data_IF_907621195130
#
_entry.id   IF_907621195130
#
_cell.length_a   1.000
_cell.length_b   1.000
_cell.length_c   1.000
_cell.angle_alpha   90.00
_cell.angle_beta   90.00
_cell.angle_gamma   90.00
#
_symmetry.space_group_name_H-M   'P 1'
#
loop_
_entity.id
_entity.type
_entity.pdbx_description
1 polymer ?
#
# COMPACT_ATOMS: atom_id res chain seq x y z
N UNK A 1 -9.11 -8.15 -12.51
CA UNK A 1 -9.96 -8.16 -11.88
C UNK A 1 -9.86 -6.58 -11.62
N UNK A 2 -11.25 -5.80 -11.27
CA UNK A 2 -11.76 -4.45 -11.33
C UNK A 2 -12.68 -4.22 -10.27
N UNK A 3 -12.89 -2.72 -9.77
CA UNK A 3 -13.48 -2.47 -8.42
C UNK A 3 -15.53 -3.38 -8.33
N UNK A 4 -15.85 -3.71 -9.67
CA UNK A 4 -16.81 -4.50 -10.06
C UNK A 4 -16.93 -5.75 -9.31
N UNK A 5 -15.94 -6.75 -8.73
CA UNK A 5 -15.38 -7.50 -7.91
C UNK A 5 -14.81 -7.30 -6.39
N UNK A 6 -15.23 -6.09 -5.86
CA UNK A 6 -14.81 -5.61 -4.72
C UNK A 6 -15.87 -6.53 -3.97
N UNK A 7 -15.93 -7.82 -3.53
CA UNK A 7 -17.30 -8.37 -2.76
C UNK A 7 -16.91 -8.48 -1.31
N UNK A 8 -16.90 -9.04 -0.30
CA UNK A 8 -16.74 -8.91 0.92
C UNK A 8 -15.62 -10.57 0.91
N UNK A 9 -16.30 -11.66 0.30
CA UNK A 9 -15.98 -13.39 0.35
C UNK A 9 -14.60 -12.82 -0.34
N UNK A 10 -14.46 -11.76 -1.16
CA UNK A 10 -13.31 -12.10 -2.42
C UNK A 10 -12.81 -11.26 -1.70
N UNK A 11 -12.36 -10.20 -1.14
CA UNK A 11 -11.76 -9.89 -0.60
C UNK A 11 -10.84 -9.92 0.90
N UNK A 12 -12.00 -10.77 1.43
CA UNK A 12 -11.65 -12.00 2.84
C UNK A 12 -10.50 -13.00 2.38
N UNK A 13 -11.15 -13.53 0.87
CA UNK A 13 -10.08 -14.65 0.27
C UNK A 13 -8.42 -13.96 0.28
N UNK A 14 -8.73 -12.89 -0.37
CA UNK A 14 -7.58 -12.04 -0.98
C UNK A 14 -6.58 -11.93 0.05
N UNK A 15 -7.61 -11.20 1.15
CA UNK A 15 -6.57 -11.23 2.07
C UNK A 15 -5.75 -12.18 3.02
N UNK A 16 -6.49 -13.26 3.01
CA UNK A 16 -5.99 -14.58 3.26
C UNK A 16 -4.70 -15.25 2.67
N UNK A 17 -4.97 -14.75 1.12
CA UNK A 17 -3.71 -15.80 -0.22
C UNK A 17 -2.33 -14.39 0.12
N UNK A 18 -2.73 -13.53 0.78
CA UNK A 18 -1.47 -12.34 1.11
C UNK A 18 -0.54 -12.81 2.18
N UNK A 19 -0.91 -13.92 3.26
CA UNK A 19 0.12 -14.68 3.36
C UNK A 19 0.29 -15.90 3.28
N UNK A 20 -0.06 -15.94 2.41
CA UNK A 20 0.63 -17.87 1.43
C UNK A 20 2.08 -17.59 0.98
N UNK A 21 2.74 -19.10 1.17
CA UNK A 21 4.39 -19.29 1.50
C UNK A 21 4.87 -19.13 0.16
N UNK A 22 4.23 -19.55 -0.99
CA UNK A 22 4.49 -18.60 -2.26
C UNK A 22 3.92 -17.24 -2.54
N UNK A 23 5.19 -16.62 -2.80
CA UNK A 23 5.28 -14.68 -3.28
C UNK A 23 4.70 -14.45 -4.10
N UNK A 24 4.72 -15.71 -4.92
CA UNK A 24 3.53 -15.03 -6.44
C UNK A 24 2.10 -15.03 -6.05
N UNK A 25 1.63 -15.63 -5.51
CA UNK A 25 0.37 -15.48 -4.86
C UNK A 25 0.47 -14.99 -3.59
N UNK A 26 0.71 -14.04 -2.85
CA UNK A 26 1.16 -13.26 -2.26
C UNK A 26 0.95 -11.83 -2.55
N UNK A 27 2.11 -11.84 -4.10
CA UNK A 27 2.40 -10.72 -5.13
C UNK A 27 0.84 -10.88 -6.02
N UNK A 28 0.17 -11.17 -6.09
CA UNK A 28 -1.27 -11.47 -7.08
C UNK A 28 -2.50 -11.27 -6.60
N UNK A 29 -2.43 -11.55 -4.73
CA UNK A 29 -3.21 -11.38 -4.14
C UNK A 29 -3.49 -9.51 -3.79
N UNK A 30 -1.60 -8.99 -3.66
CA UNK A 30 -1.59 -7.85 -2.97
C UNK A 30 -2.48 -7.17 -4.15
N UNK A 31 -1.94 -7.73 -5.97
CA UNK A 31 -2.35 -6.43 -6.94
C UNK A 31 -3.72 -7.00 -7.00
N UNK A 32 -4.46 -8.10 -6.53
CA UNK A 32 -5.99 -8.14 -7.46
C UNK A 32 -6.57 -7.02 -6.06
N UNK A 33 -6.05 -7.02 -4.70
CA UNK A 33 -6.43 -5.52 -4.01
C UNK A 33 -6.35 -4.40 -4.64
N UNK A 34 -5.29 -3.89 -4.92
CA UNK A 34 -5.08 -2.13 -5.31
C UNK A 34 -6.40 -2.28 -6.50
N UNK A 35 -6.07 -3.28 -7.60
CA UNK A 35 -7.08 -3.17 -8.97
C UNK A 35 -8.48 -2.83 -8.50
N UNK A 36 -8.81 -3.20 -7.08
CA UNK A 36 -10.27 -3.32 -6.88
C UNK A 36 -10.34 -1.68 -6.44
N UNK A 37 -9.06 -0.91 -5.99
CA UNK A 37 -9.16 0.34 -5.62
C UNK A 37 -9.80 0.57 -4.78
N UNK A 38 -10.49 2.06 -4.33
CA UNK A 38 -11.02 2.52 -3.39
C UNK A 38 -12.57 1.56 -2.85
N UNK A 39 -12.68 0.55 -3.51
CA UNK A 39 -14.25 -0.41 -3.12
C UNK A 39 -13.78 -1.16 -2.05
N UNK A 40 -12.60 -1.54 -2.10
CA UNK A 40 -11.72 -2.78 -1.05
C UNK A 40 -10.79 -1.96 -0.10
N UNK A 41 -10.92 -0.85 -0.11
CA UNK A 41 -10.53 0.06 0.65
C UNK A 41 -10.67 -0.10 2.22
N UNK A 42 -11.04 -1.01 3.33
CA UNK A 42 -11.19 -1.20 4.65
C UNK A 42 -10.14 -0.95 5.60
N UNK A 43 -10.37 -0.96 7.03
CA UNK A 43 -9.47 -0.89 7.73
C UNK A 43 -8.25 -2.46 7.74
N UNK A 44 -9.36 -3.43 7.54
CA UNK A 44 -8.40 -4.54 7.57
C UNK A 44 -7.29 -4.67 6.35
N UNK A 45 -8.22 -4.56 5.64
CA UNK A 45 -7.60 -4.39 4.33
C UNK A 45 -5.83 -3.62 4.06
N UNK A 46 -6.27 -2.39 4.33
CA UNK A 46 -5.09 -1.47 4.89
C UNK A 46 -3.96 -2.09 5.79
N UNK A 47 -4.01 -2.54 6.69
CA UNK A 47 -3.62 -3.46 7.70
C UNK A 47 -2.79 -4.25 7.24
N UNK A 48 -3.37 -5.05 6.60
CA UNK A 48 -3.01 -6.39 5.84
C UNK A 48 -1.87 -5.87 4.78
N UNK A 49 -2.08 -4.63 3.80
CA UNK A 49 -1.17 -4.46 3.30
C UNK A 49 0.10 -3.61 3.55
N UNK A 50 -0.13 -2.69 4.83
CA UNK A 50 0.84 -2.17 5.86
C UNK A 50 2.00 -3.61 6.14
N UNK A 51 1.03 -4.53 6.90
CA UNK A 51 2.23 -5.79 6.82
C UNK A 51 2.77 -6.13 5.95
N UNK A 52 2.23 -6.27 4.84
CA UNK A 52 2.89 -7.09 3.45
C UNK A 52 4.15 -6.24 2.98
N UNK A 53 4.00 -5.02 3.32
CA UNK A 53 4.89 -3.44 2.91
C UNK A 53 6.63 -4.43 3.28
N UNK A 54 6.46 -5.44 4.89
CA UNK A 54 7.91 -6.12 4.99
C UNK A 54 7.71 -7.30 4.55
N UNK A 55 7.19 -7.48 3.68
CA UNK A 55 7.64 -8.84 3.13
C UNK A 55 9.03 -8.83 2.32
N UNK A 56 9.62 -10.51 2.62
CA UNK A 56 10.58 -10.69 2.30
C UNK A 56 11.02 -10.46 1.24
N UNK A 57 10.03 -10.51 -0.01
CA UNK A 57 10.40 -10.77 -1.56
C UNK A 57 9.98 -9.55 -2.14
N UNK A 58 11.33 -8.38 -2.83
CA UNK A 58 10.87 -7.33 -3.41
C UNK A 58 9.81 -6.86 -4.45
N UNK A 59 9.62 -8.17 -5.24
CA UNK A 59 8.06 -8.01 -5.87
C UNK A 59 6.84 -7.58 -5.38
N UNK A 60 7.02 -8.30 -4.17
CA UNK A 60 5.50 -8.09 -2.82
C UNK A 60 5.57 -6.74 -1.96
N UNK A 61 6.76 -6.48 -1.89
CA UNK A 61 6.58 -4.63 -1.43
C UNK A 61 6.56 -4.01 -2.76
N UNK A 62 6.91 -3.81 -3.59
CA UNK A 62 6.47 -2.99 -4.62
C UNK A 62 5.05 -2.95 -5.24
N UNK A 63 4.46 -4.18 -5.35
CA UNK A 63 3.22 -4.09 -5.67
C UNK A 63 1.71 -3.65 -4.45
N UNK A 64 2.52 -3.90 -3.10
CA UNK A 64 2.15 -3.30 -1.93
C UNK A 64 1.87 -1.76 -2.10
N UNK A 65 3.26 -1.12 -2.37
CA UNK A 65 3.55 0.22 -2.31
C UNK A 65 2.44 0.70 -3.39
N UNK A 66 2.26 0.41 -4.65
CA UNK A 66 1.17 0.45 -5.75
C UNK A 66 -0.41 0.06 -5.43
N UNK A 67 -0.47 -0.79 -4.84
CA UNK A 67 -1.77 -1.24 -4.07
C UNK A 67 -2.44 -0.04 -3.42
N UNK A 68 -1.81 0.28 -2.25
CA UNK A 68 -1.94 1.88 -1.10
C UNK A 68 -2.08 2.93 -2.37
N UNK A 69 -1.56 2.88 -3.24
CA UNK A 69 -1.49 4.26 -3.91
C UNK A 69 -3.16 4.14 -4.85
N UNK A 70 -3.45 2.78 -5.35
CA UNK A 70 -4.70 2.85 -6.39
C UNK A 70 -5.80 2.74 -5.06
N UNK A 71 -5.57 2.55 -3.99
CA UNK A 71 -6.44 2.66 -3.05
C UNK A 71 -7.50 3.77 -2.85
N UNK A 72 -6.29 5.08 -3.05
CA UNK A 72 -6.91 6.45 -3.43
C UNK A 72 -7.42 7.36 -1.57
N UNK A 73 -8.47 8.51 -1.71
CA UNK A 73 -8.34 8.79 -0.66
C UNK A 73 -8.62 8.38 1.01
N UNK A 74 -9.11 7.01 0.63
CA UNK A 74 -9.39 6.05 1.95
C UNK A 74 -7.98 5.51 2.77
N UNK A 75 -7.36 5.52 1.55
CA UNK A 75 -5.38 4.96 2.20
C UNK A 75 -5.11 5.66 2.55
N UNK A 76 -4.82 7.68 2.35
CA UNK A 76 -4.16 8.17 2.51
C UNK A 76 -4.14 8.31 4.18
N UNK A 77 -4.27 7.27 5.20
CA UNK A 77 -4.20 7.40 6.40
C UNK A 77 -2.14 7.83 6.50
N UNK A 78 -1.79 8.19 7.95
CA UNK A 78 -0.55 8.77 8.27
C UNK A 78 -0.01 7.55 8.38
N UNK A 79 -0.71 6.24 8.95
CA UNK A 79 0.10 5.30 8.92
C UNK A 79 0.90 4.75 7.65
N UNK A 80 -0.11 4.89 6.67
CA UNK A 80 0.26 4.64 5.17
C UNK A 80 1.53 5.36 4.61
N UNK A 81 1.39 7.03 4.94
CA UNK A 81 2.42 7.80 4.62
C UNK A 81 2.98 7.85 5.11
N UNK A 82 3.50 7.30 6.42
CA UNK A 82 4.67 6.76 7.00
C UNK A 82 5.45 5.52 6.48
N UNK A 83 4.63 4.62 6.53
CA UNK A 83 5.11 3.15 5.70
C UNK A 83 5.51 3.64 4.16
N UNK A 84 4.88 4.34 3.26
CA UNK A 84 5.27 4.95 1.79
C UNK A 84 6.81 5.29 2.46
N UNK A 85 7.10 6.19 2.93
CA UNK A 85 8.32 7.33 2.95
C UNK A 85 9.19 6.33 3.78
N UNK A 86 8.95 4.92 4.46
CA UNK A 86 10.08 4.21 4.54
C UNK A 86 10.05 3.48 3.74
N UNK A 87 9.76 2.76 2.87
CA UNK A 87 9.31 2.04 1.38
C UNK A 87 10.74 2.92 0.35
N UNK A 88 10.40 4.12 0.39
CA UNK A 88 11.39 5.01 -0.51
C UNK A 88 12.78 4.71 -0.08
N UNK A 89 13.09 3.95 1.10
CA UNK A 89 13.97 3.68 1.29
C UNK A 89 14.84 2.40 1.19
N UNK A 90 13.82 1.48 0.45
CA UNK A 90 14.03 -0.48 0.27
C UNK A 90 15.22 0.06 -0.56
N UNK A 91 15.90 -0.98 0.07
CA UNK A 91 17.05 -1.57 -0.63
C UNK A 91 17.20 -1.63 -2.26
N UNK A 92 16.10 -1.93 -3.17
CA UNK A 92 15.60 -1.91 -4.50
C UNK A 92 14.96 -1.01 -5.10
N UNK A 93 15.28 -0.38 -6.05
CA UNK A 93 15.34 0.57 -6.71
C UNK A 93 13.56 0.44 -7.06
N UNK A 94 13.45 -0.47 -7.58
CA UNK A 94 11.87 -0.59 -7.94
C UNK A 94 10.29 -0.42 -6.74
N UNK A 95 11.26 -0.72 -5.75
CA UNK A 95 10.24 -0.32 -4.32
C UNK A 95 10.10 0.91 -3.96
N UNK A 96 11.37 1.38 -4.54
CA UNK A 96 11.61 2.90 -4.34
C UNK A 96 10.98 3.71 -5.09
N UNK A 97 11.11 3.68 -5.88
CA UNK A 97 9.87 4.27 -7.22
C UNK A 97 8.42 4.23 -7.03
N UNK A 98 8.33 2.91 -6.97
CA UNK A 98 6.80 3.12 -6.68
C UNK A 98 6.10 3.36 -5.52
N UNK A 99 6.94 3.42 -4.54
CA UNK A 99 6.89 4.24 -3.37
C UNK A 99 6.60 5.82 -3.28
N UNK A 100 7.66 5.95 -4.18
CA UNK A 100 7.45 7.65 -4.32
C UNK A 100 6.12 7.99 -5.02
N UNK A 101 6.17 7.07 -5.87
CA UNK A 101 4.89 7.45 -6.92
C UNK A 101 3.68 7.21 -6.44
N UNK A 102 3.44 6.18 -5.19
CA UNK A 102 1.93 5.44 -4.48
C UNK A 102 2.18 7.12 -3.71
N UNK A 103 3.15 7.44 -2.82
CA UNK A 103 3.48 8.75 -2.03
C UNK A 103 2.46 9.83 -2.72
N UNK A 104 3.04 10.32 -4.21
CA UNK A 104 2.56 11.08 -4.32
C UNK A 104 1.09 11.29 -5.17
N UNK A 105 0.28 9.98 -5.73
CA UNK A 105 -0.73 9.46 -5.39
C UNK A 105 -1.76 9.77 -4.59
N UNK A 106 -1.17 9.91 -3.19
CA UNK A 106 -1.92 9.44 -2.30
C UNK A 106 -2.21 11.08 -1.46
N UNK A 107 -0.84 11.83 -2.10
CA UNK A 107 -1.30 13.49 -1.01
C UNK A 107 -1.65 13.78 -2.44
N UNK A 108 -1.64 13.51 -3.64
CA UNK A 108 -2.73 14.78 -4.22
C UNK A 108 -3.94 14.64 -4.57
N UNK A 109 -4.34 13.26 -4.01
CA UNK A 109 -5.55 12.91 -3.83
C UNK A 109 -6.12 13.78 -2.40
N UNK A 110 -5.38 13.52 -1.58
CA UNK A 110 -6.00 13.75 0.19
C UNK A 110 -4.91 14.61 0.99
N UNK A 111 -4.65 15.96 0.19
CA UNK A 111 -3.67 17.20 0.43
C UNK A 111 -4.81 17.41 1.59
N UNK A 112 -3.97 17.18 2.80
CA UNK A 112 -4.08 17.72 4.71
C UNK A 112 -3.40 18.41 5.01
N UNK A 113 -3.65 19.03 5.99
CA UNK A 113 -2.74 20.08 6.51
C UNK A 113 -1.62 18.50 7.92
N UNK A 114 -2.69 17.60 7.99
CA UNK A 114 -2.28 16.55 8.52
C UNK A 114 -1.14 15.61 7.74
N UNK A 115 -1.53 15.78 6.79
CA UNK A 115 -0.37 14.68 5.50
C UNK A 115 1.05 15.62 5.49
N UNK A 116 0.98 16.73 5.29
CA UNK A 116 2.34 17.50 5.13
C UNK A 116 2.85 17.76 6.51
N UNK A 117 1.98 17.50 7.90
CA UNK A 117 2.84 17.16 8.94
C UNK A 117 3.66 16.26 9.28
N UNK A 118 2.86 15.17 9.12
CA UNK A 118 3.18 13.88 8.88
C UNK A 118 4.55 13.62 7.67
N UNK A 119 4.73 14.34 6.63
CA UNK A 119 5.82 14.44 5.55
C UNK A 119 6.73 15.29 6.53
N UNK A 120 6.87 15.93 6.87
CA UNK A 120 7.64 16.92 7.91
C UNK A 120 8.29 16.10 8.78
N UNK A 121 7.89 15.62 9.64
CA UNK A 121 8.11 14.71 10.84
C UNK A 121 9.14 13.69 10.34
N UNK A 122 8.17 12.83 9.22
CA UNK A 122 8.95 11.45 8.71
C UNK A 122 10.47 11.88 7.79
N UNK A 123 10.52 13.01 7.24
CA UNK A 123 11.92 13.54 6.56
C UNK A 123 12.59 14.34 8.03
N UNK A 124 12.13 14.79 9.49
CA UNK A 124 12.83 15.17 10.44
C UNK A 124 14.05 13.81 11.13
N UNK A 125 13.14 13.27 11.30
CA UNK A 125 13.43 11.57 12.04
C UNK A 125 14.44 11.32 11.54
N UNK A 126 15.41 11.79 10.89
CA UNK A 126 16.88 10.75 10.19
C UNK A 126 17.64 11.75 11.80
N UNK A 127 18.17 10.94 12.64
CA UNK A 127 19.05 11.00 13.72
C UNK A 127 20.28 9.81 13.01
#
# INVERSE_FOLDING_TARGET
>A
MGEKAATNDVVTALMNAMRDEDKYVRWAASEALGKMGEKATTNEVITALLNAMHDEHKYVRKVVSEALGKMGEKAATNEVITALVNAMRDEHYDVRWVASEAFGNLVEKAATNEVINTLANAMHDEH
#
